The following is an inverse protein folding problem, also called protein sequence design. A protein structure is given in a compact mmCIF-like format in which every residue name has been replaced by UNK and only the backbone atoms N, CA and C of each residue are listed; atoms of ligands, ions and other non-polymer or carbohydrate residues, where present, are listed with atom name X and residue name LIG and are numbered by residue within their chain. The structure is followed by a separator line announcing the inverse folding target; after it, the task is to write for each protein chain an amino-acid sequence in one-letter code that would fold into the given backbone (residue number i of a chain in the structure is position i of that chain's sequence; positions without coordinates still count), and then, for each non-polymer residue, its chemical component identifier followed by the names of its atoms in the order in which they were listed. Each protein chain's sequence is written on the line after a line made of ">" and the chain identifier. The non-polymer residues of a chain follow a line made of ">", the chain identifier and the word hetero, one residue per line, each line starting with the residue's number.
data_IF_022680993658
#
_entry.id   IF_022680993658
#
_cell.length_a   1.000
_cell.length_b   1.000
_cell.length_c   1.000
_cell.angle_alpha   90.00
_cell.angle_beta   90.00
_cell.angle_gamma   90.00
#
_symmetry.space_group_name_H-M   'P 1'
#
loop_
_entity.id
_entity.type
_entity.pdbx_description
1 polymer ?
#
# COMPACT_ATOMS: atom_id res chain seq x y z
N UNK A 1 4.12 3.61 -17.93
CA UNK A 1 4.78 4.91 -17.75
C UNK A 1 4.23 5.51 -16.70
N UNK A 2 4.75 6.05 -15.77
CA UNK A 2 4.00 6.59 -14.54
C UNK A 2 4.05 8.04 -14.49
N UNK A 3 3.20 9.12 -13.72
CA UNK A 3 3.11 10.18 -13.68
C UNK A 3 4.22 10.74 -12.78
N UNK A 4 4.74 11.82 -13.24
CA UNK A 4 5.32 12.38 -12.30
C UNK A 4 5.39 13.91 -12.56
N UNK A 5 6.01 15.02 -11.01
CA UNK A 5 5.56 16.38 -10.67
C UNK A 5 6.86 16.47 -10.52
N UNK A 6 7.72 17.28 -11.16
CA UNK A 6 9.19 17.60 -10.52
C UNK A 6 9.26 19.25 -10.67
N UNK A 7 9.71 19.90 -9.53
CA UNK A 7 9.45 21.18 -9.54
C UNK A 7 11.26 21.53 -9.39
N UNK A 8 11.39 23.09 -10.58
CA UNK A 8 12.82 23.49 -10.62
C UNK A 8 13.25 24.61 -10.35
N UNK A 9 14.21 24.56 -9.88
CA UNK A 9 14.44 26.22 -8.99
C UNK A 9 14.64 27.24 -10.62
N UNK A 10 14.36 28.25 -10.58
CA UNK A 10 14.31 29.09 -11.72
C UNK A 10 15.74 30.04 -12.09
N UNK A 11 16.20 30.05 -10.85
CA UNK A 11 17.58 30.63 -10.95
C UNK A 11 18.64 29.89 -11.66
N UNK A 12 18.87 28.68 -11.00
CA UNK A 12 19.69 27.37 -11.41
C UNK A 12 19.50 26.24 -12.40
N UNK A 13 17.64 26.29 -12.55
CA UNK A 13 17.74 25.30 -13.51
C UNK A 13 17.05 23.63 -12.54
N UNK A 14 18.16 23.81 -11.62
CA UNK A 14 18.48 22.57 -10.78
C UNK A 14 17.09 22.14 -10.27
N UNK A 15 17.04 20.67 -10.05
CA UNK A 15 15.43 20.15 -9.56
C UNK A 15 15.60 19.96 -8.03
N UNK A 16 14.44 20.96 -7.87
CA UNK A 16 13.98 20.93 -6.04
C UNK A 16 13.55 19.83 -5.35
N UNK A 17 12.20 19.34 -6.27
CA UNK A 17 12.00 18.22 -5.57
C UNK A 17 11.15 17.75 -6.93
N UNK A 18 11.11 16.23 -6.39
CA UNK A 18 10.60 15.42 -7.47
C UNK A 18 9.22 14.14 -6.75
N UNK A 19 7.98 14.50 -7.31
CA UNK A 19 7.15 13.35 -6.56
C UNK A 19 6.95 12.40 -8.03
N UNK A 20 6.62 11.13 -7.86
CA UNK A 20 6.67 10.18 -8.98
C UNK A 20 5.99 8.88 -8.29
N UNK A 21 5.22 8.40 -9.09
CA UNK A 21 4.59 6.95 -8.85
C UNK A 21 5.52 5.88 -9.74
N UNK A 22 6.56 6.19 -10.17
CA UNK A 22 7.51 5.53 -11.04
C UNK A 22 8.85 5.80 -10.94
N UNK A 23 9.71 5.95 -11.77
CA UNK A 23 11.04 6.11 -11.73
C UNK A 23 11.57 7.40 -10.98
N UNK A 24 12.63 7.75 -10.51
CA UNK A 24 13.00 8.65 -9.57
C UNK A 24 14.51 9.32 -10.50
N UNK A 25 14.95 8.76 -11.56
CA UNK A 25 15.63 8.97 -12.46
C UNK A 25 16.04 10.18 -13.48
N UNK A 26 15.47 11.08 -12.53
CA UNK A 26 14.78 12.44 -13.61
C UNK A 26 15.69 13.72 -13.05
N UNK A 27 16.31 14.16 -13.60
CA UNK A 27 17.27 15.35 -13.16
C UNK A 27 16.93 16.99 -14.31
N UNK A 28 17.49 17.78 -13.84
CA UNK A 28 17.28 19.47 -14.73
C UNK A 28 18.08 20.24 -14.19
N UNK A 29 18.45 21.07 -15.40
CA UNK A 29 19.70 22.02 -15.52
C UNK A 29 19.77 23.40 -16.53
N UNK A 30 19.65 24.23 -16.17
CA UNK A 30 19.97 25.37 -16.81
C UNK A 30 21.02 25.60 -17.81
N UNK A 31 20.04 25.50 -18.71
CA UNK A 31 20.83 25.68 -20.69
C UNK A 31 21.70 26.71 -21.25
N UNK A 32 20.37 28.08 -20.46
CA UNK A 32 20.56 29.25 -21.02
C UNK A 32 19.68 30.08 -20.40
N UNK A 33 19.91 31.44 -20.74
CA UNK A 33 18.68 32.35 -19.87
C UNK A 33 17.01 31.47 -20.72
N UNK A 34 16.53 31.53 -19.77
CA UNK A 34 14.88 31.22 -19.87
C UNK A 34 15.48 29.94 -20.46
N UNK A 35 16.17 28.96 -20.28
CA UNK A 35 16.25 27.70 -20.85
C UNK A 35 16.49 26.52 -19.94
N UNK A 36 15.57 25.61 -19.67
CA UNK A 36 15.35 24.53 -18.57
C UNK A 36 15.42 23.00 -19.43
N UNK A 37 16.41 22.32 -18.70
CA UNK A 37 16.31 21.03 -19.40
C UNK A 37 16.02 20.25 -18.46
N UNK A 38 14.74 19.28 -18.45
CA UNK A 38 14.62 17.61 -17.97
C UNK A 38 15.29 16.83 -18.60
N UNK A 39 15.87 15.85 -17.43
CA UNK A 39 16.32 14.55 -18.30
C UNK A 39 15.77 13.52 -17.95
N UNK A 40 15.69 12.30 -18.17
CA UNK A 40 14.83 11.09 -17.47
C UNK A 40 13.64 11.06 -17.34
N UNK A 41 12.61 11.63 -18.15
CA UNK A 41 11.86 12.26 -18.56
C UNK A 41 11.27 11.66 -19.95
N UNK A 42 10.15 11.05 -19.96
CA UNK A 42 9.26 10.41 -20.94
C UNK A 42 8.41 11.40 -21.84
N UNK A 43 8.38 12.64 -21.70
CA UNK A 43 7.87 13.65 -22.43
C UNK A 43 6.85 14.59 -21.38
N UNK A 44 6.21 15.22 -21.75
CA UNK A 44 4.62 15.85 -20.58
C UNK A 44 3.70 15.08 -20.96
N UNK A 45 3.34 15.25 -19.65
CA UNK A 45 1.64 14.06 -19.49
C UNK A 45 0.65 14.86 -20.33
N UNK A 46 -0.21 14.00 -21.20
CA UNK A 46 -1.04 14.32 -22.34
C UNK A 46 -2.32 14.59 -21.16
N UNK A 47 -3.06 15.48 -21.16
CA UNK A 47 -4.39 15.36 -21.19
C UNK A 47 -5.55 15.06 -22.26
N UNK A 48 -6.41 14.30 -21.82
CA UNK A 48 -7.57 13.88 -22.65
C UNK A 48 -8.58 14.67 -22.85
N UNK A 49 -9.26 15.49 -24.07
CA UNK A 49 -8.11 14.43 -25.19
C UNK A 49 -6.98 15.50 -26.01
N UNK A 50 -6.16 14.83 -26.26
CA UNK A 50 -5.11 14.75 -26.87
C UNK A 50 -3.87 15.52 -27.28
N UNK A 51 -4.69 16.89 -27.17
CA UNK A 51 -4.55 18.14 -27.81
C UNK A 51 -3.89 19.35 -27.26
N UNK A 52 -3.84 19.44 -25.89
CA UNK A 52 -3.16 20.33 -24.81
C UNK A 52 -2.91 19.20 -23.27
N UNK A 53 -1.60 19.26 -23.17
CA UNK A 53 -1.06 18.19 -22.25
C UNK A 53 -1.42 19.30 -20.94
N UNK A 54 -1.10 18.34 -19.73
CA UNK A 54 -0.88 18.88 -18.74
C UNK A 54 0.33 20.16 -18.93
N UNK A 55 0.26 21.45 -18.34
CA UNK A 55 0.96 22.01 -18.82
C UNK A 55 2.10 22.03 -17.60
N UNK A 56 2.59 23.39 -17.57
CA UNK A 56 3.26 23.55 -15.88
C UNK A 56 2.75 24.72 -15.25
N UNK A 57 2.66 24.18 -14.22
CA UNK A 57 2.98 25.75 -12.91
C UNK A 57 4.03 26.60 -12.98
N UNK A 58 3.47 28.11 -13.01
CA UNK A 58 4.22 29.53 -12.48
C UNK A 58 4.12 29.56 -11.41
N UNK A 59 4.78 30.49 -10.63
CA UNK A 59 3.95 31.36 -9.35
C UNK A 59 3.41 32.18 -9.58
N UNK A 60 2.10 32.52 -8.90
CA UNK A 60 1.87 33.80 -9.27
C UNK A 60 2.71 35.39 -9.86
N UNK A 61 3.71 35.23 -9.27
CA UNK A 61 4.90 36.56 -9.27
C UNK A 61 5.25 37.05 -10.84
N UNK A 62 4.77 35.52 -11.58
CA UNK A 62 5.47 35.01 -12.79
C UNK A 62 4.61 34.66 -13.59
N UNK A 63 3.37 34.67 -13.76
CA UNK A 63 2.03 34.57 -14.63
C UNK A 63 2.25 34.93 -16.23
N UNK A 64 2.54 36.08 -16.29
CA UNK A 64 2.86 36.62 -17.52
C UNK A 64 4.13 35.91 -18.16
N UNK A 65 4.95 35.14 -17.82
CA UNK A 65 5.90 34.60 -18.72
C UNK A 65 5.29 33.36 -19.13
N UNK A 66 5.89 33.58 -20.95
CA UNK A 66 5.50 32.27 -22.11
C UNK A 66 6.35 31.23 -21.76
N UNK A 67 5.48 30.30 -21.50
CA UNK A 67 6.32 28.72 -21.54
C UNK A 67 6.47 27.75 -22.95
N UNK A 68 7.08 27.82 -23.26
CA UNK A 68 7.52 26.55 -24.77
C UNK A 68 7.91 25.25 -24.27
N UNK A 69 7.66 24.27 -24.72
CA UNK A 69 8.15 23.11 -24.50
C UNK A 69 8.14 22.17 -25.46
N UNK A 70 9.47 21.74 -25.54
CA UNK A 70 9.94 20.85 -26.79
C UNK A 70 10.45 19.41 -26.02
N UNK A 71 9.77 18.33 -26.23
CA UNK A 71 10.45 17.15 -26.06
C UNK A 71 11.30 16.38 -27.26
N UNK A 72 12.53 15.83 -27.11
CA UNK A 72 13.00 15.76 -28.51
C UNK A 72 14.42 14.36 -27.90
N UNK A 73 14.43 13.30 -28.23
CA UNK A 73 15.35 12.37 -27.66
C UNK A 73 15.44 12.39 -26.39
N UNK A 74 14.19 12.24 -25.68
CA UNK A 74 14.65 11.92 -24.13
C UNK A 74 15.06 13.29 -23.42
N UNK A 75 15.10 14.36 -23.93
CA UNK A 75 15.09 15.36 -23.34
C UNK A 75 14.46 16.42 -23.57
N UNK A 76 13.74 17.10 -22.35
CA UNK A 76 12.38 18.00 -22.24
C UNK A 76 13.17 19.46 -22.29
N UNK A 77 13.15 20.05 -23.06
CA UNK A 77 13.39 21.47 -23.27
C UNK A 77 12.42 22.73 -22.80
N UNK A 78 12.14 23.51 -21.93
CA UNK A 78 11.35 24.16 -21.61
C UNK A 78 11.32 25.39 -21.50
N UNK A 79 11.05 26.41 -22.56
CA UNK A 79 12.01 27.50 -22.85
C UNK A 79 11.22 28.98 -22.29
N UNK A 80 11.61 29.84 -21.62
CA UNK A 80 10.83 30.88 -20.79
C UNK A 80 11.23 32.16 -21.09
N UNK A 81 9.97 33.05 -21.93
CA UNK A 81 10.32 33.96 -22.53
C UNK A 81 9.09 35.28 -21.79
N UNK A 82 9.43 36.46 -21.50
CA UNK A 82 8.72 37.60 -20.45
C UNK A 82 8.61 38.81 -21.77
N UNK A 83 7.93 39.24 -22.35
CA UNK A 83 7.82 40.03 -23.07
C UNK A 83 8.65 39.93 -24.35
N UNK A 84 8.51 38.59 -24.80
CA UNK A 84 9.09 38.23 -26.10
C UNK A 84 10.88 38.15 -26.01
N UNK A 85 11.32 38.40 -24.72
CA UNK A 85 13.14 38.22 -24.21
C UNK A 85 13.31 36.72 -23.30
N UNK A 86 14.05 36.11 -23.65
CA UNK A 86 14.36 35.12 -22.54
C UNK A 86 14.46 35.45 -21.34
N UNK A 87 13.33 34.80 -19.89
CA UNK A 87 13.43 35.13 -18.99
C UNK A 87 13.79 34.10 -17.97
N UNK A 88 14.96 34.28 -16.98
CA UNK A 88 14.44 32.69 -15.93
C UNK A 88 14.13 33.11 -15.09
N UNK A 89 13.11 31.89 -14.65
CA UNK A 89 12.08 32.29 -13.33
C UNK A 89 12.97 32.73 -11.89
N UNK A 90 12.20 33.98 -11.56
CA UNK A 90 12.95 34.35 -9.76
C UNK A 90 12.48 33.07 -8.95
N UNK A 91 11.63 32.23 -9.38
CA UNK A 91 10.80 31.09 -8.04
C UNK A 91 11.10 29.82 -8.44
N UNK A 92 10.35 28.92 -8.84
CA UNK A 92 10.14 27.37 -9.17
C UNK A 92 8.89 27.57 -10.55
N UNK A 93 9.02 26.95 -11.49
CA UNK A 93 8.48 25.96 -12.18
C UNK A 93 7.97 24.29 -12.14
N UNK A 94 6.65 24.12 -11.50
CA UNK A 94 6.30 22.79 -11.61
C UNK A 94 6.11 22.14 -12.77
N UNK A 95 6.57 20.96 -13.49
CA UNK A 95 6.23 20.35 -14.50
C UNK A 95 5.68 18.91 -14.37
N UNK A 96 4.62 18.69 -14.94
CA UNK A 96 4.41 17.31 -14.80
C UNK A 96 4.71 16.40 -16.02
N UNK A 97 5.49 15.24 -15.86
CA UNK A 97 6.20 14.81 -16.72
C UNK A 97 5.55 13.28 -16.39
N UNK A 98 6.01 12.47 -17.87
CA UNK A 98 5.76 10.93 -17.81
C UNK A 98 7.37 10.44 -17.55
N UNK A 99 7.24 9.35 -16.47
CA UNK A 99 8.55 8.80 -16.89
C UNK A 99 8.53 7.16 -16.38
N UNK A 100 9.85 6.31 -17.12
CA UNK A 100 9.41 4.77 -17.20
C UNK A 100 8.58 4.59 -15.23
N UNK A 101 7.79 2.89 -15.59
CA UNK A 101 7.69 2.46 -14.19
C UNK A 101 8.85 2.26 -13.53
N UNK A 102 8.42 2.23 -12.06
CA UNK A 102 9.50 1.29 -11.58
C UNK A 102 9.37 -0.26 -12.26
N UNK A 103 10.53 -0.78 -12.23
CA UNK A 103 10.09 -2.22 -12.34
C UNK A 103 9.45 -3.07 -11.32
N UNK A 104 8.75 -3.92 -11.27
CA UNK A 104 8.33 -4.53 -10.32
C UNK A 104 9.49 -5.52 -9.95
N UNK A 105 10.31 -4.87 -8.70
CA UNK A 105 11.45 -5.78 -7.71
C UNK A 105 10.41 -6.48 -7.05
N UNK A 106 11.33 -7.55 -8.01
CA UNK A 106 10.88 -8.51 -6.86
C UNK A 106 10.88 -8.58 -5.87
N UNK A 107 9.46 -8.28 -4.58
CA UNK A 107 9.56 -8.16 -3.76
C UNK A 107 9.99 -9.87 -3.20
N UNK A 108 11.24 -9.58 -2.42
CA UNK A 108 12.01 -10.98 -1.94
C UNK A 108 10.82 -11.69 -1.58
N UNK A 109 10.18 -12.97 -1.69
CA UNK A 109 9.55 -13.85 -1.07
C UNK A 109 9.43 -13.92 0.20
N UNK A 110 8.56 -13.00 0.71
CA UNK A 110 8.47 -12.77 2.05
C UNK A 110 9.21 -15.08 2.62
N UNK A 111 10.06 -15.10 3.31
CA UNK A 111 10.21 -16.44 3.94
C UNK A 111 8.63 -17.24 4.56
N UNK A 112 8.20 -18.28 4.00
CA UNK A 112 6.88 -18.51 4.05
C UNK A 112 6.64 -18.40 5.89
N UNK A 113 5.85 -17.41 6.83
CA UNK A 113 6.01 -17.88 8.01
C UNK A 113 5.71 -18.51 8.66
N UNK A 114 7.17 -19.19 8.81
CA UNK A 114 6.90 -20.47 9.55
C UNK A 114 6.40 -20.46 10.89
N UNK A 115 5.09 -20.62 11.40
CA UNK A 115 4.52 -20.43 12.22
C UNK A 115 4.83 -21.89 12.72
N UNK A 116 5.33 -21.83 14.13
CA UNK A 116 5.69 -22.52 14.40
C UNK A 116 4.19 -24.04 14.71
N UNK A 117 4.24 -25.11 14.43
CA UNK A 117 2.61 -26.16 14.57
C UNK A 117 2.43 -26.07 15.93
N UNK A 118 3.35 -26.10 17.15
CA UNK A 118 3.07 -26.26 18.49
C UNK A 118 2.06 -24.74 18.68
N UNK A 119 2.66 -23.55 18.36
CA UNK A 119 2.06 -22.47 18.58
C UNK A 119 0.55 -22.46 17.89
N UNK A 120 0.18 -23.00 16.80
CA UNK A 120 -1.14 -23.39 16.10
C UNK A 120 -1.47 -24.19 17.11
N UNK A 121 -1.48 -25.31 17.24
CA UNK A 121 -2.15 -25.96 17.64
C UNK A 121 -2.81 -25.56 19.11
N UNK A 122 -1.34 -24.91 19.68
CA UNK A 122 -2.26 -24.34 21.46
C UNK A 122 -3.44 -23.12 20.79
N UNK A 123 -2.98 -22.51 20.14
CA UNK A 123 -3.71 -21.10 19.83
C UNK A 123 -5.02 -21.59 19.07
N UNK A 124 -5.36 -22.61 18.67
CA UNK A 124 -6.44 -23.58 18.16
C UNK A 124 -6.85 -24.14 19.24
N UNK A 125 -6.63 -25.09 20.47
CA UNK A 125 -7.06 -25.29 21.89
C UNK A 125 -7.88 -24.08 22.74
N UNK A 126 -6.84 -23.04 22.39
CA UNK A 126 -7.78 -22.05 23.25
C UNK A 126 -8.98 -21.73 22.50
N UNK A 127 -9.06 -21.52 21.52
CA UNK A 127 -10.08 -20.81 20.85
C UNK A 127 -11.17 -21.61 20.88
N UNK A 128 -10.97 -23.29 20.41
CA UNK A 128 -11.94 -24.31 20.83
C UNK A 128 -12.33 -24.35 22.52
N UNK A 129 -11.55 -24.33 23.38
CA UNK A 129 -12.04 -23.60 24.47
C UNK A 129 -12.68 -22.71 24.85
N UNK A 130 -12.56 -21.69 24.31
CA UNK A 130 -13.67 -20.74 24.75
C UNK A 130 -14.35 -20.64 23.92
N UNK A 131 -15.20 -21.63 22.80
CA UNK A 131 -15.83 -21.42 22.16
C UNK A 131 -17.09 -22.54 23.01
N UNK A 132 -16.30 -23.67 23.72
CA UNK A 132 -17.30 -24.63 24.51
C UNK A 132 -17.38 -23.91 25.75
N UNK A 133 -16.82 -23.17 26.85
CA UNK A 133 -17.10 -22.59 27.63
C UNK A 133 -18.45 -21.19 27.87
N UNK A 134 -18.22 -20.65 26.08
CA UNK A 134 -19.31 -20.00 26.08
C UNK A 134 -20.44 -20.70 25.84
N UNK A 135 -20.75 -22.15 25.00
CA UNK A 135 -21.62 -22.31 24.88
C UNK A 135 -22.10 -23.50 26.17
N UNK A 136 -21.37 -23.48 26.96
CA UNK A 136 -21.33 -24.21 28.61
C UNK A 136 -21.89 -23.26 29.08
N UNK A 137 -21.87 -22.11 29.65
CA UNK A 137 -22.51 -20.81 30.24
C UNK A 137 -23.78 -20.87 30.53
N UNK A 138 -24.82 -20.46 29.82
CA UNK A 138 -26.42 -20.38 29.80
C UNK A 138 -26.74 -22.00 29.95
N UNK A 139 -26.01 -23.17 29.44
CA UNK A 139 -26.56 -23.94 29.59
C UNK A 139 -26.83 -24.82 31.09
N UNK A 140 -25.50 -24.16 32.08
CA UNK A 140 -24.87 -24.39 33.47
C UNK A 140 -25.81 -23.79 34.45
N UNK A 141 -26.05 -22.37 33.91
CA UNK A 141 -27.38 -21.18 34.16
C UNK A 141 -28.53 -21.89 34.57
N UNK A 142 -29.33 -22.70 32.97
CA UNK A 142 -30.33 -23.13 33.24
C UNK A 142 -30.34 -24.56 34.26
N UNK A 143 -29.41 -25.29 34.62
CA UNK A 143 -29.04 -26.22 35.23
C UNK A 143 -28.81 -25.75 37.21
N UNK A 144 -28.49 -24.20 37.14
CA UNK A 144 -28.18 -23.71 38.47
C UNK A 144 -29.54 -23.42 39.55
N UNK A 145 -30.60 -22.98 37.81
CA UNK A 145 -32.13 -22.68 38.38
C UNK A 145 -32.68 -23.30 38.53
N UNK A 146 -32.48 -24.65 38.18
CA UNK A 146 -33.74 -25.72 38.43
C UNK A 146 -34.57 -25.55 37.33
N UNK A 147 -33.79 -24.88 35.90
CA UNK A 147 -35.04 -24.69 34.89
C UNK A 147 -34.31 -25.56 33.68
N UNK A 148 -33.49 -25.72 33.51
CA UNK A 148 -32.62 -27.20 32.68
C UNK A 148 -33.69 -28.01 32.11
N UNK A 149 -34.18 -28.32 30.83
CA UNK A 149 -34.84 -29.15 29.95
C UNK A 149 -33.97 -30.73 29.91
N UNK A 150 -34.30 -31.42 29.70
CA UNK A 150 -33.64 -32.99 29.25
C UNK A 150 -32.76 -32.61 28.36
N UNK A 151 -33.09 -31.61 27.20
CA UNK A 151 -32.26 -31.71 26.08
C UNK A 151 -31.22 -30.88 26.70
N UNK A 152 -31.17 -29.61 27.48
CA UNK A 152 -30.36 -28.83 27.80
C UNK A 152 -29.10 -29.65 28.70
N UNK A 153 -29.60 -30.82 29.61
CA UNK A 153 -28.56 -31.61 29.94
C UNK A 153 -27.75 -32.91 29.05
N UNK A 154 -28.63 -32.88 28.11
CA UNK A 154 -28.15 -33.58 26.97
C UNK A 154 -26.66 -32.85 26.60
N UNK A 155 -26.98 -31.78 26.40
CA UNK A 155 -26.29 -30.76 25.40
C UNK A 155 -24.94 -30.24 26.13
N UNK A 156 -25.23 -30.10 27.75
CA UNK A 156 -24.22 -29.64 28.45
C UNK A 156 -23.46 -31.36 28.90
N UNK A 157 -23.61 -32.87 28.55
CA UNK A 157 -22.37 -33.22 29.19
C UNK A 157 -22.67 -33.32 27.70
N UNK A 158 -22.37 -33.05 26.58
CA UNK A 158 -21.85 -33.00 25.35
C UNK A 158 -20.68 -32.10 25.21
N UNK A 159 -21.15 -31.29 25.39
CA UNK A 159 -20.01 -29.85 25.75
C UNK A 159 -18.85 -30.15 27.04
N UNK A 160 -19.49 -30.65 28.06
CA UNK A 160 -18.25 -31.22 29.25
C UNK A 160 -17.38 -32.42 28.36
N UNK A 161 -17.82 -33.71 27.79
CA UNK A 161 -17.02 -34.34 27.27
C UNK A 161 -16.41 -34.01 26.14
N UNK A 162 -16.91 -32.75 25.14
CA UNK A 162 -15.71 -32.04 24.54
C UNK A 162 -14.61 -31.15 24.67
N UNK A 163 -14.81 -30.47 25.85
CA UNK A 163 -13.91 -29.54 26.72
C UNK A 163 -12.84 -30.58 26.74
N UNK A 164 -13.05 -31.87 27.85
CA UNK A 164 -12.26 -33.02 28.15
C UNK A 164 -11.50 -33.66 27.17
N UNK A 165 -12.01 -33.65 25.76
CA UNK A 165 -11.65 -34.06 24.56
C UNK A 165 -10.34 -33.24 24.12
N UNK A 166 -10.63 -32.01 24.25
CA UNK A 166 -9.67 -30.66 23.57
C UNK A 166 -8.81 -30.64 24.85
N UNK A 167 -8.74 -30.87 26.54
CA UNK A 167 -7.84 -31.55 27.02
C UNK A 167 -6.60 -32.21 27.11
N UNK A 168 -7.07 -33.40 25.84
CA UNK A 168 -6.25 -34.81 25.17
C UNK A 168 -5.64 -34.15 24.15
N UNK A 169 -5.79 -33.63 23.65
CA UNK A 169 -5.49 -32.82 21.96
C UNK A 169 -3.71 -32.75 22.47
N UNK A 170 -3.00 -32.62 23.25
CA UNK A 170 -2.10 -32.53 23.48
C UNK A 170 -1.06 -33.99 23.71
N UNK A 171 -1.96 -35.23 24.13
CA UNK A 171 -1.34 -36.57 24.16
C UNK A 171 -1.67 -37.63 23.26
N UNK A 172 -2.14 -36.81 21.80
CA UNK A 172 -2.30 -37.66 20.36
C UNK A 172 -0.60 -38.12 20.03
N UNK A 173 -0.27 -38.79 19.64
CA UNK A 173 0.60 -39.76 18.92
C UNK A 173 1.53 -38.63 18.10
N UNK A 174 0.51 -37.79 17.02
CA UNK A 174 1.14 -36.56 16.02
C UNK A 174 1.33 -34.95 16.99
N UNK A 175 0.96 -35.28 17.61
CA UNK A 175 0.39 -33.51 18.11
C UNK A 175 2.32 -33.19 18.41
N UNK A 176 2.48 -31.98 17.57
CA UNK A 176 1.69 -30.81 17.11
C UNK A 176 1.20 -31.26 15.38
N UNK A 177 1.79 -32.03 14.58
CA UNK A 177 2.16 -31.92 13.27
C UNK A 177 0.64 -32.82 12.55
N UNK A 178 0.02 -33.41 13.46
CA UNK A 178 -1.02 -33.93 12.65
C UNK A 178 -2.46 -34.24 14.38
N UNK A 179 -2.78 -33.45 13.78
CA UNK A 179 -4.42 -33.34 15.15
C UNK A 179 -5.72 -33.59 14.53
N UNK A 180 -6.36 -34.73 15.15
CA UNK A 180 -7.55 -34.96 15.45
C UNK A 180 -8.71 -34.04 16.29
N UNK A 181 -9.03 -33.01 15.77
CA UNK A 181 -9.72 -32.15 16.34
C UNK A 181 -11.12 -33.23 16.84
N UNK A 182 -11.35 -32.48 18.12
CA UNK A 182 -12.90 -33.52 18.61
C UNK A 182 -13.93 -32.61 17.53
N UNK A 183 -14.81 -33.51 17.27
CA UNK A 183 -16.43 -32.45 16.44
C UNK A 183 -17.12 -31.59 18.25
N UNK A 184 -17.24 -30.53 17.05
CA UNK A 184 -18.12 -29.53 17.90
C UNK A 184 -19.29 -30.23 18.53
N UNK A 185 -19.77 -30.35 19.44
CA UNK A 185 -21.33 -30.64 19.84
C UNK A 185 -22.63 -29.32 18.99
N UNK A 186 -23.73 -29.63 18.62
CA UNK A 186 -24.88 -28.85 18.41
C UNK A 186 -25.41 -28.53 19.30
#
# INVERSE_FOLDING_TARGET
>A
MARAAINIVGETGAKFDLTSLGGTEVDSYRSGVGVYCVTGTLGMVPFPPLDQGWGYSLHPSENTAKVDIAFAEGLLTVTVTMDGEPYDLKTMVTLHILVPDIPLEQVPELPPVVVDPLESAQAEIIRLRAVADYAVAPLQDAVDVDEATDAEFAQLKDWKKYRVALSRVPEQEHYPDAIEWPVVPA
#
